data_IF_420207392758
#
_entry.id   IF_420207392758
#
_cell.length_a   1.000
_cell.length_b   1.000
_cell.length_c   1.000
_cell.angle_alpha   90.00
_cell.angle_beta   90.00
_cell.angle_gamma   90.00
#
_symmetry.space_group_name_H-M   'P 1'
#
loop_
_entity.id
_entity.type
_entity.pdbx_description
1 polymer ?
#
# COMPACT_ATOMS: atom_id res chain seq x y z
N UNK A 1 2.87 -22.09 0.51
CA UNK A 1 2.39 -20.38 0.31
C UNK A 1 3.14 -19.36 0.32
N UNK A 2 2.84 -18.27 -0.58
CA UNK A 2 4.06 -17.48 -1.27
C UNK A 2 4.19 -16.50 0.10
N UNK A 3 5.71 -16.89 0.56
CA UNK A 3 6.16 -15.42 1.46
C UNK A 3 6.85 -14.42 1.01
N UNK A 4 5.79 -12.96 1.35
CA UNK A 4 6.50 -11.86 1.50
C UNK A 4 7.13 -11.42 2.17
N UNK A 5 8.54 -10.67 2.16
CA UNK A 5 9.49 -9.94 2.97
C UNK A 5 8.75 -8.43 3.04
N UNK A 6 8.99 -8.16 3.62
CA UNK A 6 9.02 -6.10 3.81
C UNK A 6 10.53 -6.32 2.71
N UNK A 7 10.42 -5.22 1.88
CA UNK A 7 11.71 -4.63 1.40
C UNK A 7 12.30 -3.44 2.05
N UNK A 8 10.83 -2.34 2.06
CA UNK A 8 11.20 -1.08 2.20
C UNK A 8 9.73 -0.50 2.85
N UNK A 9 9.72 0.50 3.89
CA UNK A 9 8.36 1.15 4.43
C UNK A 9 8.78 2.65 4.35
N UNK A 10 7.91 3.34 3.97
CA UNK A 10 7.95 5.20 4.24
C UNK A 10 6.85 5.60 5.02
N UNK A 11 6.91 6.51 5.68
CA UNK A 11 5.51 7.35 6.06
C UNK A 11 5.55 9.06 5.13
N UNK A 12 4.04 8.71 4.98
CA UNK A 12 3.85 10.12 4.32
C UNK A 12 2.92 10.49 5.64
N UNK A 13 3.62 11.33 5.72
CA UNK A 13 2.86 12.39 6.93
C UNK A 13 1.81 13.34 6.49
N UNK A 14 0.56 13.19 7.04
CA UNK A 14 -0.51 14.14 6.66
C UNK A 14 -0.71 14.79 8.24
N UNK A 15 -0.87 16.30 7.75
CA UNK A 15 -1.23 17.23 9.11
C UNK A 15 -2.23 17.31 9.67
N UNK A 16 -3.25 16.88 8.65
CA UNK A 16 -5.07 16.81 9.32
C UNK A 16 -4.92 15.00 9.03
N UNK A 17 -5.53 14.35 10.43
CA UNK A 17 -6.14 13.27 10.27
C UNK A 17 -7.28 12.57 9.87
N UNK A 18 -8.07 13.76 9.73
CA UNK A 18 -9.05 13.23 9.10
C UNK A 18 -9.16 13.44 7.54
N UNK A 19 -8.01 13.79 6.77
CA UNK A 19 -7.70 13.84 5.41
C UNK A 19 -6.97 12.63 5.05
N UNK A 20 -6.53 11.63 5.81
CA UNK A 20 -5.97 10.30 5.33
C UNK A 20 -7.23 9.59 4.40
N UNK A 21 -8.19 9.22 4.83
CA UNK A 21 -9.04 8.82 4.23
C UNK A 21 -9.13 9.14 2.62
N UNK A 22 -9.55 10.70 2.42
CA UNK A 22 -9.19 11.52 1.53
C UNK A 22 -7.70 11.30 0.45
N UNK A 23 -6.53 11.21 0.98
CA UNK A 23 -5.30 10.91 0.60
C UNK A 23 -5.60 9.37 -0.16
N UNK A 24 -5.72 8.78 0.75
CA UNK A 24 -5.84 7.03 0.42
C UNK A 24 -7.19 7.29 -1.04
N UNK A 25 -8.31 7.47 -0.52
CA UNK A 25 -8.82 7.25 -2.45
C UNK A 25 -8.21 8.15 -3.31
N UNK A 26 -7.40 9.34 -3.12
CA UNK A 26 -6.45 9.57 -4.11
C UNK A 26 -5.56 8.46 -4.75
N UNK A 27 -4.89 8.14 -3.79
CA UNK A 27 -3.81 6.90 -4.26
C UNK A 27 -4.52 5.53 -5.17
N UNK A 28 -5.60 5.65 -4.42
CA UNK A 28 -6.46 4.01 -5.41
C UNK A 28 -7.25 4.49 -6.99
N UNK A 29 -7.17 5.91 -6.99
CA UNK A 29 -7.73 6.47 -7.67
C UNK A 29 -6.64 6.54 -9.19
N UNK A 30 -5.55 7.11 -8.73
CA UNK A 30 -4.34 7.40 -9.27
C UNK A 30 -4.07 6.12 -9.84
N UNK A 31 -3.97 4.91 -9.05
CA UNK A 31 -3.69 3.49 -9.54
C UNK A 31 -4.74 2.89 -10.51
N UNK A 32 -5.85 3.53 -10.12
CA UNK A 32 -6.92 2.63 -10.73
C UNK A 32 -6.81 3.43 -12.47
N UNK A 33 -6.27 4.69 -12.38
CA UNK A 33 -6.74 5.32 -14.20
C UNK A 33 -4.88 5.35 -14.63
N UNK A 34 -4.11 4.97 -13.77
CA UNK A 34 -2.99 3.92 -13.89
C UNK A 34 -2.88 2.81 -14.80
N UNK A 35 -4.37 1.75 -14.83
CA UNK A 35 -4.36 0.46 -15.43
C UNK A 35 -4.00 -0.45 -14.02
N UNK A 36 -3.72 -0.27 -13.07
CA UNK A 36 -3.24 -1.06 -12.02
C UNK A 36 -4.32 -1.85 -11.05
N UNK A 37 -4.04 -3.14 -10.83
CA UNK A 37 -5.19 -3.98 -10.25
C UNK A 37 -4.75 -3.32 -8.68
N UNK A 38 -5.56 -2.59 -7.81
CA UNK A 38 -5.65 -2.47 -6.38
C UNK A 38 -7.19 -3.60 -5.55
N UNK A 39 -6.60 -3.92 -4.42
CA UNK A 39 -7.69 -4.14 -3.48
C UNK A 39 -7.76 -3.50 -2.48
N UNK A 40 -8.62 -3.44 -1.98
CA UNK A 40 -9.30 -2.79 -0.34
C UNK A 40 -8.93 -3.77 0.71
N UNK A 41 -8.00 -3.71 1.52
CA UNK A 41 -7.82 -3.76 3.04
C UNK A 41 -8.73 -3.58 4.11
N UNK A 42 -8.04 -3.80 5.20
CA UNK A 42 -8.95 -3.13 6.13
C UNK A 42 -8.69 -1.52 6.98
N UNK A 43 -9.80 -0.99 7.52
CA UNK A 43 -9.73 0.42 7.69
C UNK A 43 -9.41 1.54 6.20
N UNK A 44 -9.52 0.66 5.12
CA UNK A 44 -9.50 1.49 4.06
C UNK A 44 -7.83 1.51 3.49
N UNK A 45 -6.74 0.59 4.08
CA UNK A 45 -5.96 0.48 2.91
C UNK A 45 -5.98 -0.03 1.82
N UNK A 46 -5.19 0.68 0.92
CA UNK A 46 -5.06 0.58 -0.88
C UNK A 46 -3.89 -0.66 -0.52
N UNK A 47 -4.21 -1.94 -1.26
CA UNK A 47 -3.00 -2.85 -1.91
C UNK A 47 -2.93 -3.02 -2.94
N UNK A 48 -1.75 -2.44 -3.92
CA UNK A 48 -1.65 -2.32 -4.74
C UNK A 48 -0.85 -4.13 -4.99
N UNK A 49 -1.44 -4.57 -6.46
CA UNK A 49 -0.71 -6.32 -6.80
C UNK A 49 -0.14 -6.09 -7.49
N UNK A 50 1.09 -6.57 -7.71
CA UNK A 50 2.41 -6.89 -8.40
C UNK A 50 2.82 -8.28 -8.66
N UNK A 51 3.26 -8.16 -10.09
CA UNK A 51 3.56 -9.62 -10.32
C UNK A 51 4.83 -10.25 -9.59
N UNK A 52 5.32 -9.74 -8.59
CA UNK A 52 6.37 -9.77 -7.76
C UNK A 52 6.56 -9.47 -6.20
N UNK A 53 5.40 -8.98 -5.72
CA UNK A 53 5.25 -8.46 -4.90
C UNK A 53 3.80 -7.33 -4.53
N UNK A 54 3.70 -6.88 -3.23
CA UNK A 54 2.32 -6.27 -3.12
C UNK A 54 2.86 -4.52 -2.86
N UNK A 55 2.11 -2.92 -3.15
CA UNK A 55 2.51 -2.41 -1.87
C UNK A 55 1.51 -1.85 -1.09
N UNK A 56 1.47 -1.83 -0.02
CA UNK A 56 0.44 -1.60 0.82
C UNK A 56 0.56 -0.06 1.47
N UNK A 57 -0.54 1.01 1.28
CA UNK A 57 -0.88 1.88 1.43
C UNK A 57 -1.33 2.17 2.87
N UNK A 58 -1.22 2.01 4.12
CA UNK A 58 -2.02 1.88 5.35
C UNK A 58 -2.19 2.85 6.36
N UNK A 59 -3.46 3.73 6.64
CA UNK A 59 -3.76 4.42 7.36
C UNK A 59 -3.22 4.38 8.95
N UNK A 60 -2.47 5.75 9.32
CA UNK A 60 -2.28 5.31 10.83
C UNK A 60 -2.38 6.57 11.33
N UNK A 61 -2.31 6.46 12.99
CA UNK A 61 -2.33 8.08 13.41
C UNK A 61 -1.46 8.89 13.02
N UNK A 62 -0.49 9.36 12.23
CA UNK A 62 0.91 9.56 11.62
C UNK A 62 0.86 10.25 10.33
N UNK A 63 -0.60 9.79 9.32
CA UNK A 63 -0.39 9.52 7.76
C UNK A 63 -0.50 8.32 7.29
N UNK A 64 -0.08 8.23 6.21
CA UNK A 64 -0.25 6.97 5.39
C UNK A 64 0.97 6.14 5.58
N UNK A 65 1.74 5.40 5.85
CA UNK A 65 2.54 4.35 5.48
C UNK A 65 2.49 3.65 4.48
N UNK A 66 3.05 3.60 3.38
CA UNK A 66 3.78 2.98 2.39
C UNK A 66 4.67 1.55 2.51
N UNK A 67 4.56 0.04 2.77
CA UNK A 67 4.90 -1.01 2.63
C UNK A 67 5.10 -2.01 1.44
N UNK A 68 6.32 -1.99 0.89
CA UNK A 68 6.59 -2.71 -0.25
C UNK A 68 7.05 -4.30 0.03
N UNK A 69 6.17 -4.87 -0.02
CA UNK A 69 6.37 -6.77 0.14
C UNK A 69 6.77 -6.83 -1.34
N UNK A 70 7.81 -7.32 -1.15
CA UNK A 70 8.26 -8.30 -2.30
C UNK A 70 8.31 -10.25 -1.99
N UNK A 71 8.19 -10.96 -3.37
CA UNK A 71 8.13 -12.65 -3.20
C UNK A 71 9.36 -12.61 -2.75
N UNK A 72 9.64 -13.64 -1.51
CA UNK A 72 10.76 -14.25 -1.20
C UNK A 72 11.13 -15.38 -2.30
N UNK A 73 12.27 -14.81 -2.75
CA UNK A 73 13.12 -15.66 -3.55
C UNK A 73 13.60 -16.86 -2.44
N UNK A 74 12.76 -17.62 -2.08
CA UNK A 74 13.75 -18.87 -1.31
C UNK A 74 14.68 -20.13 -2.65
N UNK A 75 15.82 -19.48 -2.72
CA UNK A 75 16.68 -20.06 -3.21
C UNK A 75 16.55 -21.57 -2.68
N UNK A 76 15.86 -22.60 -3.39
CA UNK A 76 16.11 -23.79 -3.14
C UNK A 76 16.83 -24.41 -3.96
#
# INVERSE_FOLDING_TARGET
MQKFVINSRRLYQISDPLSVTTELNRIALQLIDGGWKIKRGDAGTVILTLRDGEIHYIPTSRGIEEIIFERSIDNE
#
